data_IF_133391340416
#
_entry.id   IF_133391340416
#
_cell.length_a   1.000
_cell.length_b   1.000
_cell.length_c   1.000
_cell.angle_alpha   90.00
_cell.angle_beta   90.00
_cell.angle_gamma   90.00
#
_symmetry.space_group_name_H-M   'P 1'
#
loop_
_entity.id
_entity.type
_entity.pdbx_description
1 polymer ?
#
# COMPACT_ATOMS: atom_id res chain seq x y z
N UNK A 1 19.89 14.76 -2.49
CA UNK A 1 19.90 14.35 -4.17
C UNK A 1 18.89 13.80 -4.83
N UNK A 2 19.07 14.00 -5.78
CA UNK A 2 18.03 12.78 -6.70
C UNK A 2 17.75 11.76 -6.44
N UNK A 3 17.01 10.94 -5.74
CA UNK A 3 17.61 9.75 -5.75
C UNK A 3 17.86 8.93 -7.31
N UNK A 4 17.41 8.87 -8.64
CA UNK A 4 17.80 8.05 -9.64
C UNK A 4 19.36 8.67 -9.94
N UNK A 5 19.83 9.81 -9.83
CA UNK A 5 21.12 10.24 -10.22
C UNK A 5 21.79 9.93 -9.18
N UNK A 6 21.42 10.07 -7.92
CA UNK A 6 22.34 9.61 -6.13
C UNK A 6 22.50 8.20 -6.18
N UNK A 7 21.35 7.54 -6.54
CA UNK A 7 21.49 5.91 -6.53
C UNK A 7 22.13 4.99 -7.90
N UNK A 8 21.78 5.32 -8.96
CA UNK A 8 22.99 5.10 -10.09
C UNK A 8 24.17 5.40 -9.62
N UNK A 9 24.94 6.54 -9.54
CA UNK A 9 25.96 6.73 -9.31
C UNK A 9 27.21 5.94 -8.38
N UNK A 10 25.93 5.67 -6.55
CA UNK A 10 26.06 4.86 -5.71
C UNK A 10 26.88 3.63 -6.21
N UNK A 11 25.09 3.11 -6.74
CA UNK A 11 25.51 1.64 -7.29
C UNK A 11 26.52 1.22 -8.53
N UNK A 12 26.76 1.84 -8.85
CA UNK A 12 27.82 1.82 -10.06
C UNK A 12 28.86 2.17 -9.83
N UNK A 13 29.24 2.47 -8.37
CA UNK A 13 30.52 3.05 -8.14
C UNK A 13 31.33 2.12 -8.24
N UNK A 14 32.52 1.73 -8.34
CA UNK A 14 33.59 0.51 -8.24
C UNK A 14 34.09 0.13 -7.02
N UNK A 15 34.35 1.23 -5.80
CA UNK A 15 34.64 1.06 -4.83
C UNK A 15 33.72 0.66 -3.71
N UNK A 16 32.91 0.30 -4.28
CA UNK A 16 31.23 -0.31 -3.25
C UNK A 16 31.09 -1.66 -3.54
N UNK A 17 31.53 -2.48 -2.75
CA UNK A 17 31.26 -4.12 -2.73
C UNK A 17 30.08 -4.61 -2.27
N UNK A 18 29.03 -3.94 -1.72
CA UNK A 18 28.13 -3.94 -1.29
C UNK A 18 26.57 -3.39 -1.61
N UNK A 19 25.43 -3.25 -1.88
CA UNK A 19 24.49 -2.72 -1.72
C UNK A 19 23.18 -3.61 -0.93
N UNK A 20 23.29 -2.80 -0.25
CA UNK A 20 21.81 -3.33 0.69
C UNK A 20 20.71 -1.74 0.29
N UNK A 21 19.58 -2.35 -0.10
CA UNK A 21 18.62 -1.69 -0.23
C UNK A 21 16.92 -1.61 0.00
N UNK A 22 16.00 -0.67 0.32
CA UNK A 22 15.10 -0.50 0.76
C UNK A 22 14.13 -0.16 -0.24
N UNK A 23 13.24 -0.16 -1.10
CA UNK A 23 12.16 0.38 -2.04
C UNK A 23 11.63 -0.64 -3.37
N UNK A 24 11.22 0.52 -4.42
CA UNK A 24 10.52 -0.46 -5.52
C UNK A 24 11.28 -1.48 -5.79
N UNK A 25 10.50 -2.34 -6.57
CA UNK A 25 10.75 -3.47 -7.64
C UNK A 25 11.15 -3.30 -8.80
N UNK A 26 10.86 -1.81 -9.22
CA UNK A 26 11.57 -1.35 -10.33
C UNK A 26 13.10 -0.55 -10.26
N UNK A 27 13.09 0.10 -9.21
CA UNK A 27 14.83 0.38 -8.09
C UNK A 27 15.74 -0.99 -8.48
N UNK A 28 15.02 -1.89 -7.05
CA UNK A 28 16.13 -3.39 -7.39
C UNK A 28 16.31 -3.90 -8.20
N UNK A 29 15.57 -3.88 -9.50
CA UNK A 29 15.80 -4.02 -10.83
C UNK A 29 17.33 -3.41 -11.59
N UNK A 30 16.56 -2.31 -11.17
CA UNK A 30 18.26 -1.45 -11.73
C UNK A 30 19.57 -1.39 -11.08
N UNK A 31 19.10 -1.34 -9.49
CA UNK A 31 20.26 -1.70 -8.69
C UNK A 31 21.16 -3.21 -9.18
N UNK A 32 20.27 -4.54 -9.20
CA UNK A 32 20.45 -5.43 -9.97
C UNK A 32 21.46 -5.25 -10.97
N UNK A 33 20.98 -4.92 -11.90
CA UNK A 33 21.83 -4.82 -13.24
C UNK A 33 23.19 -4.07 -13.11
N UNK A 34 22.78 -2.62 -12.23
CA UNK A 34 24.28 -2.15 -12.15
C UNK A 34 25.29 -2.71 -11.25
N UNK A 35 24.91 -3.44 -10.41
CA UNK A 35 25.60 -4.34 -9.44
C UNK A 35 26.45 -5.33 -10.09
N UNK A 36 25.56 -6.35 -11.13
CA UNK A 36 26.13 -7.65 -11.76
C UNK A 36 27.15 -7.00 -12.86
N UNK A 37 27.61 -5.38 -13.30
CA UNK A 37 28.66 -5.45 -13.76
C UNK A 37 30.00 -5.96 -13.12
N UNK A 38 30.33 -5.61 -11.91
CA UNK A 38 31.64 -5.84 -10.67
C UNK A 38 30.82 -6.64 -9.93
N UNK A 39 30.09 -7.52 -10.02
CA UNK A 39 30.05 -8.86 -8.98
C UNK A 39 29.72 -8.46 -7.63
N UNK A 40 29.04 -7.19 -7.27
CA UNK A 40 28.64 -6.32 -6.12
C UNK A 40 27.70 -7.68 -5.63
N UNK A 41 27.70 -7.21 -4.05
CA UNK A 41 26.22 -8.41 -3.69
C UNK A 41 25.71 -7.30 -3.40
N UNK A 42 24.47 -7.92 -3.38
CA UNK A 42 22.85 -7.04 -3.52
C UNK A 42 22.24 -7.97 -2.66
N UNK A 43 21.19 -7.17 -1.47
CA UNK A 43 20.49 -7.20 -0.60
C UNK A 43 19.17 -6.54 -0.79
N UNK A 44 18.08 -6.93 -1.46
CA UNK A 44 16.63 -6.12 -1.60
C UNK A 44 16.05 -6.73 -0.83
N UNK A 45 15.51 -5.23 -0.52
CA UNK A 45 14.12 -5.82 0.02
C UNK A 45 12.99 -4.69 -0.33
N UNK A 46 12.28 -5.83 -1.06
CA UNK A 46 11.40 -4.85 -2.14
C UNK A 46 9.52 -4.45 -1.70
N UNK A 47 8.77 -4.23 -2.56
CA UNK A 47 7.67 -4.35 -2.71
C UNK A 47 6.67 -5.48 -2.70
N UNK A 48 5.64 -5.56 -2.12
CA UNK A 48 4.84 -6.53 -2.51
C UNK A 48 3.00 -6.61 -2.20
N UNK A 49 2.59 -7.92 -2.30
CA UNK A 49 0.99 -7.73 -2.20
C UNK A 49 0.39 -8.80 -0.92
N UNK A 50 0.89 -8.16 0.36
CA UNK A 50 0.60 -9.50 1.23
C UNK A 50 -0.86 -9.78 1.25
N UNK A 51 -1.21 -10.98 1.74
CA UNK A 51 -2.51 -11.26 2.19
C UNK A 51 -2.44 -11.42 3.79
N UNK A 52 -3.74 -11.03 3.79
CA UNK A 52 -4.07 -11.47 5.02
C UNK A 52 -5.53 -12.64 5.05
N UNK A 53 -5.04 -13.77 5.59
CA UNK A 53 -6.19 -14.66 5.46
C UNK A 53 -6.94 -15.00 6.47
N UNK A 54 -8.70 -14.79 6.51
CA UNK A 54 -9.33 -14.92 7.65
C UNK A 54 -10.29 -16.27 7.86
N UNK A 55 -10.41 -17.35 8.62
CA UNK A 55 -11.14 -18.40 8.35
C UNK A 55 -11.70 -18.29 9.32
N UNK A 56 -13.18 -19.06 9.60
CA UNK A 56 -14.08 -18.63 10.43
C UNK A 56 -13.97 -18.99 11.84
N UNK A 57 -12.68 -19.57 12.62
CA UNK A 57 -12.52 -19.76 13.47
C UNK A 57 -11.64 -18.70 14.16
N UNK A 58 -11.43 -17.75 13.03
CA UNK A 58 -10.52 -16.48 13.53
C UNK A 58 -11.16 -15.74 15.37
N UNK A 59 -9.99 -14.98 15.46
CA UNK A 59 -10.80 -14.42 16.84
C UNK A 59 -11.29 -12.91 16.53
N UNK A 60 -12.22 -12.64 17.05
CA UNK A 60 -13.45 -11.60 16.58
C UNK A 60 -13.12 -10.22 16.16
N UNK A 61 -12.22 -9.62 16.38
CA UNK A 61 -10.92 -8.46 16.12
C UNK A 61 -10.05 -8.57 14.51
N UNK A 62 -10.08 -10.09 14.23
CA UNK A 62 -9.01 -10.52 13.17
C UNK A 62 -9.47 -9.44 11.76
N UNK A 63 -10.43 -9.40 11.90
CA UNK A 63 -10.95 -8.00 10.35
C UNK A 63 -10.98 -7.00 10.41
N UNK A 64 -10.68 -6.08 11.65
CA UNK A 64 -10.53 -4.59 12.13
C UNK A 64 -9.08 -4.64 12.35
N UNK A 65 -8.70 -5.45 13.27
CA UNK A 65 -6.93 -5.81 13.18
C UNK A 65 -6.31 -5.32 11.80
N UNK A 66 -6.75 -6.77 10.99
CA UNK A 66 -5.96 -6.60 9.29
C UNK A 66 -6.58 -5.64 8.39
N UNK A 67 -7.79 -4.42 8.61
CA UNK A 67 -7.92 -3.29 7.92
C UNK A 67 -6.60 -2.34 8.44
N UNK A 68 -6.24 -2.19 9.86
CA UNK A 68 -5.62 -1.20 10.98
C UNK A 68 -4.37 -1.29 10.24
N UNK A 69 -3.78 -2.67 9.95
CA UNK A 69 -2.44 -2.87 9.50
C UNK A 69 -2.28 -2.21 7.88
N UNK A 70 -3.48 -2.78 7.15
CA UNK A 70 -3.30 -2.19 6.06
C UNK A 70 -2.98 -0.35 6.14
N UNK A 71 -4.05 0.15 6.74
CA UNK A 71 -4.13 1.50 6.88
C UNK A 71 -3.34 2.47 7.08
N UNK A 72 -2.52 1.47 8.49
CA UNK A 72 -1.31 2.11 9.56
C UNK A 72 -0.41 2.75 8.33
N UNK A 73 0.61 3.70 8.52
CA UNK A 73 1.67 4.42 7.96
C UNK A 73 0.75 5.15 6.59
N UNK A 74 -0.62 5.36 6.62
CA UNK A 74 -1.34 5.78 5.27
C UNK A 74 -0.92 4.53 3.87
N UNK A 75 -1.03 3.55 4.48
CA UNK A 75 -0.33 1.67 3.94
C UNK A 75 0.71 2.56 2.75
N UNK A 76 1.58 2.76 3.54
CA UNK A 76 3.21 2.81 2.91
C UNK A 76 4.15 1.70 3.54
N UNK A 77 3.87 0.91 3.76
CA UNK A 77 4.37 -0.64 4.39
C UNK A 77 4.47 -1.52 2.99
N UNK A 78 5.78 -2.24 3.18
CA UNK A 78 5.77 -3.07 2.21
C UNK A 78 5.26 -4.56 2.36
N UNK A 79 4.98 -4.51 4.13
CA UNK A 79 4.22 -5.67 4.65
C UNK A 79 2.86 -5.41 4.59
N UNK A 80 2.15 -4.77 4.42
CA UNK A 80 0.91 -3.58 4.69
C UNK A 80 -0.11 -5.04 3.98
N UNK A 81 -0.48 -5.87 4.62
CA UNK A 81 -1.84 -6.92 3.86
C UNK A 81 -2.91 -6.54 3.62
N UNK A 82 -2.78 -6.06 2.25
CA UNK A 82 -3.37 -5.49 1.17
C UNK A 82 -4.56 -6.04 0.69
N UNK A 83 -4.68 -7.30 0.46
CA UNK A 83 -5.48 -8.37 -0.08
C UNK A 83 -5.97 -9.31 1.68
N UNK A 84 -7.09 -8.83 2.12
CA UNK A 84 -8.02 -10.10 2.78
C UNK A 84 -8.72 -10.76 2.25
N UNK A 85 -8.58 -12.40 2.12
CA UNK A 85 -8.61 -13.43 1.32
C UNK A 85 -9.73 -13.94 3.05
N UNK A 86 -10.93 -13.57 2.80
CA UNK A 86 -11.76 -14.22 3.50
C UNK A 86 -12.86 -15.61 3.50
N UNK A 87 -12.63 -16.46 4.26
CA UNK A 87 -13.67 -17.74 4.05
C UNK A 87 -14.98 -17.34 3.53
N UNK A 88 -15.30 -17.74 2.36
CA UNK A 88 -16.14 -17.16 1.89
C UNK A 88 -18.15 -17.61 3.28
N UNK A 89 -18.07 -18.29 4.25
CA UNK A 89 -19.17 -18.19 5.44
C UNK A 89 -19.23 -16.92 5.69
N UNK A 90 -18.47 -16.06 6.02
CA UNK A 90 -18.02 -14.77 6.58
C UNK A 90 -18.18 -13.85 5.87
N UNK A 91 -17.69 -13.79 4.15
CA UNK A 91 -17.55 -12.98 3.31
C UNK A 91 -18.56 -11.64 3.80
N UNK A 92 -19.90 -11.87 3.49
CA UNK A 92 -20.73 -10.84 3.84
C UNK A 92 -21.16 -9.86 5.11
N UNK A 93 -20.31 -11.07 6.37
CA UNK A 93 -19.99 -10.10 7.92
C UNK A 93 -18.72 -9.14 7.50
N UNK A 94 -17.62 -10.08 6.67
CA UNK A 94 -16.58 -9.15 6.98
C UNK A 94 -16.46 -7.88 5.93
N UNK A 95 -17.50 -8.03 5.22
CA UNK A 95 -17.33 -6.77 4.20
C UNK A 95 -18.31 -5.75 4.80
N UNK A 96 -19.34 -6.04 5.18
CA UNK A 96 -20.44 -5.03 6.51
C UNK A 96 -19.04 -4.64 7.84
N UNK A 97 -18.24 -5.32 8.46
CA UNK A 97 -17.53 -4.82 9.19
C UNK A 97 -16.51 -3.99 9.04
N UNK A 98 -15.50 -4.59 7.92
CA UNK A 98 -14.87 -3.40 6.49
C UNK A 98 -15.28 -2.12 6.66
N UNK A 99 -16.54 -1.58 6.05
CA UNK A 99 -17.05 -0.97 5.64
C UNK A 99 -17.20 0.16 7.22
N UNK A 100 -18.36 -0.47 8.13
CA UNK A 100 -18.20 0.42 9.30
C UNK A 100 -17.32 1.23 9.82
N UNK A 101 -15.73 -0.14 10.40
CA UNK A 101 -14.59 0.02 10.63
C UNK A 101 -13.60 1.42 9.45
N UNK A 102 -13.96 1.34 8.29
CA UNK A 102 -13.14 2.15 7.39
C UNK A 102 -13.72 3.77 7.09
N UNK A 103 -15.35 3.23 7.24
CA UNK A 103 -16.06 4.57 7.31
C UNK A 103 -15.64 6.03 9.03
N UNK A 104 -15.89 5.37 9.66
CA UNK A 104 -15.31 5.65 11.20
C UNK A 104 -13.62 6.02 11.28
N UNK A 105 -12.66 5.01 10.39
CA UNK A 105 -11.29 5.52 10.29
C UNK A 105 -10.88 6.73 10.32
N UNK A 106 -9.69 7.47 11.14
CA UNK A 106 -9.71 9.11 10.68
C UNK A 106 -8.27 9.00 10.30
N UNK A 107 -8.76 10.26 9.38
CA UNK A 107 -7.44 10.61 8.83
C UNK A 107 -7.62 12.25 9.04
N UNK A 108 -6.24 12.85 9.41
CA UNK A 108 -5.71 13.89 10.28
C UNK A 108 -4.72 14.64 10.01
N UNK A 109 -4.19 15.87 10.61
CA UNK A 109 -2.92 16.51 10.72
C UNK A 109 -1.83 15.47 11.31
N UNK A 110 -1.06 15.36 11.04
CA UNK A 110 0.41 14.39 11.62
C UNK A 110 0.90 14.84 13.04
N UNK A 111 0.64 16.54 13.41
CA UNK A 111 1.16 17.41 13.92
C UNK A 111 0.46 17.18 15.30
N UNK A 112 -0.86 16.55 14.73
CA UNK A 112 -1.66 16.13 16.06
C UNK A 112 -1.43 14.78 16.58
N UNK A 113 -1.52 14.89 18.18
CA UNK A 113 -1.33 13.43 18.86
C UNK A 113 -2.99 12.85 18.24
N UNK A 114 -2.84 11.51 18.45
CA UNK A 114 -4.02 10.75 17.80
C UNK A 114 -3.65 9.66 16.99
N UNK A 115 -4.97 8.03 17.16
CA UNK A 115 -4.36 6.81 16.29
C UNK A 115 -4.91 7.04 14.36
N UNK A 116 -5.15 8.76 14.45
CA UNK A 116 -5.24 8.66 12.77
C UNK A 116 -4.22 8.53 12.10
N UNK A 117 -4.18 8.73 10.62
CA UNK A 117 -2.96 8.20 9.42
C UNK A 117 -2.97 9.47 8.97
N UNK A 118 -2.09 9.96 8.65
CA UNK A 118 -1.49 11.71 8.10
C UNK A 118 -1.49 11.62 6.19
N UNK A 119 -0.93 12.15 5.64
CA UNK A 119 -0.70 12.05 4.55
C UNK A 119 0.47 11.39 3.79
N UNK A 120 0.25 11.02 2.24
CA UNK A 120 1.28 10.09 1.36
C UNK A 120 2.03 10.72 1.20
N UNK A 121 3.31 10.49 1.15
CA UNK A 121 4.68 11.33 1.38
C UNK A 121 4.71 12.33 -0.08
N UNK A 122 4.16 12.13 -1.13
CA UNK A 122 4.23 13.32 -2.18
C UNK A 122 3.03 13.24 -3.45
N UNK A 123 2.83 14.17 -3.93
CA UNK A 123 2.13 14.18 -4.96
C UNK A 123 2.06 13.15 -5.90
N UNK A 124 3.42 12.77 -6.65
CA UNK A 124 2.97 11.30 -7.56
C UNK A 124 2.82 10.35 -7.18
N UNK A 125 3.13 10.41 -5.81
CA UNK A 125 1.98 8.72 -4.73
C UNK A 125 0.91 9.14 -4.88
N UNK A 126 0.34 10.32 -4.17
CA UNK A 126 -0.87 10.49 -4.04
C UNK A 126 -2.04 9.92 -5.55
N UNK A 127 -1.44 10.66 -6.51
CA UNK A 127 -2.00 10.69 -7.90
C UNK A 127 -1.89 9.01 -8.08
N UNK A 128 -1.02 8.24 -7.97
CA UNK A 128 -0.81 7.24 -8.30
C UNK A 128 -1.70 6.11 -7.78
N UNK A 129 -2.39 6.14 -6.20
CA UNK A 129 -3.59 5.80 -5.58
C UNK A 129 -4.70 6.10 -6.34
N UNK A 130 -4.55 7.49 -6.20
CA UNK A 130 -6.16 8.09 -7.25
C UNK A 130 -6.57 7.31 -8.35
N UNK A 131 -5.40 6.59 -9.32
CA UNK A 131 -5.42 6.14 -10.74
C UNK A 131 -5.97 4.87 -10.42
N UNK A 132 -5.09 4.09 -9.41
CA UNK A 132 -5.32 2.67 -8.92
C UNK A 132 -6.46 2.13 -8.35
N UNK A 133 -7.01 3.20 -7.46
CA UNK A 133 -8.89 3.55 -7.11
C UNK A 133 -9.88 3.80 -7.95
N UNK A 134 -9.26 4.72 -8.89
CA UNK A 134 -10.36 4.44 -9.84
C UNK A 134 -10.21 3.70 -10.57
N UNK A 135 -9.12 2.51 -11.13
CA UNK A 135 -8.85 1.49 -12.40
C UNK A 135 -9.55 0.27 -11.49
N UNK A 136 -9.49 0.03 -10.03
CA UNK A 136 -10.56 -1.00 -8.67
C UNK A 136 -12.28 -0.70 -9.70
N UNK A 137 -12.51 0.46 -9.75
CA UNK A 137 -13.73 0.79 -9.99
C UNK A 137 -13.96 0.60 -11.47
N UNK A 138 -13.21 1.07 -12.55
CA UNK A 138 -13.35 0.84 -13.94
C UNK A 138 -13.30 -1.21 -14.13
N UNK A 139 -12.57 -1.46 -13.55
CA UNK A 139 -12.68 -3.16 -13.99
C UNK A 139 -13.85 -4.05 -12.91
N UNK A 140 -14.73 -3.25 -12.11
CA UNK A 140 -15.90 -3.07 -12.00
C UNK A 140 -15.75 -3.80 -9.92
N UNK A 141 -14.79 -3.80 -9.63
CA UNK A 141 -14.65 -3.74 -8.34
C UNK A 141 -15.67 -3.35 -7.19
N UNK A 142 -16.18 -3.58 -6.21
CA UNK A 142 -17.46 -3.23 -5.65
C UNK A 142 -16.60 -1.97 -4.46
N UNK A 143 -16.69 -0.68 -5.17
CA UNK A 143 -16.11 0.19 -3.38
C UNK A 143 -17.25 -0.15 -2.38
N UNK A 144 -16.59 -0.44 -0.96
CA UNK A 144 -17.22 -1.06 -0.24
C UNK A 144 -16.92 0.65 0.71
N UNK A 145 -15.81 1.30 1.14
CA UNK A 145 -15.84 2.82 1.35
C UNK A 145 -14.44 3.03 1.14
N UNK A 146 -14.85 4.51 1.32
CA UNK A 146 -13.92 5.78 1.13
C UNK A 146 -13.87 5.90 -0.84
N UNK A 147 -12.47 5.22 -1.51
CA UNK A 147 -12.98 5.79 -2.99
C UNK A 147 -12.26 6.60 -3.38
N UNK A 148 -12.42 7.83 -4.42
CA UNK A 148 -11.17 9.20 -4.87
C UNK A 148 -12.00 10.06 -4.32
N UNK A 149 -10.20 10.96 -4.31
CA UNK A 149 -10.66 12.24 -3.70
C UNK A 149 -9.72 12.13 -2.40
N UNK A 150 -9.98 13.41 -1.61
CA UNK A 150 -9.71 13.75 -0.62
C UNK A 150 -10.18 13.85 0.85
N UNK A 151 -10.61 13.28 1.54
CA UNK A 151 -10.97 13.32 2.87
C UNK A 151 -11.75 14.59 3.36
N UNK A 152 -12.83 15.49 3.31
CA UNK A 152 -13.55 16.29 3.77
C UNK A 152 -12.79 17.38 4.34
N UNK A 153 -12.28 18.36 4.61
CA UNK A 153 -12.05 19.17 5.21
C UNK A 153 -10.11 19.08 4.97
N UNK A 154 -9.37 18.38 4.25
CA UNK A 154 -8.43 18.01 4.07
C UNK A 154 -8.07 18.60 2.79
N UNK A 155 -8.43 19.66 2.04
CA UNK A 155 -7.80 19.65 0.62
C UNK A 155 -6.68 19.98 0.67
N UNK A 156 -5.75 20.23 1.06
CA UNK A 156 -4.24 20.86 1.59
C UNK A 156 -3.95 19.66 1.94
N UNK A 157 -2.44 19.42 1.10
CA UNK A 157 -1.67 17.79 1.41
C UNK A 157 -1.56 16.64 0.60
N UNK A 158 -1.94 15.66 0.80
CA UNK A 158 -2.04 14.74 -0.03
C UNK A 158 -2.59 12.96 0.84
N UNK A 159 -3.74 13.82 1.18
CA UNK A 159 -4.28 12.58 1.99
C UNK A 159 -5.40 12.14 1.35
N UNK A 160 -5.01 10.84 1.60
CA UNK A 160 -6.12 9.83 1.10
C UNK A 160 -7.48 9.56 1.91
N UNK A 161 -8.50 8.72 1.35
CA UNK A 161 -9.32 8.28 1.98
C UNK A 161 -9.32 6.56 2.07
N UNK A 162 -8.68 5.90 3.41
CA UNK A 162 -8.89 4.65 3.70
C UNK A 162 -10.32 3.70 2.85
N UNK A 163 -9.57 3.24 1.83
CA UNK A 163 -10.80 2.79 0.86
C UNK A 163 -10.65 0.89 0.98
N UNK A 164 -11.81 0.63 1.08
CA UNK A 164 -11.70 -0.95 0.47
C UNK A 164 -12.53 -1.26 0.02
N UNK A 165 -11.98 -2.18 -1.29
CA UNK A 165 -12.93 -2.72 -2.34
C UNK A 165 -13.17 -4.24 -1.85
N UNK A 166 -15.09 -4.38 -2.05
CA UNK A 166 -15.22 -5.95 -2.23
C UNK A 166 -15.13 -6.78 -3.78
N UNK A 167 -15.80 -8.31 -3.83
CA UNK A 167 -15.70 -8.41 -5.15
C UNK A 167 -14.34 -8.67 -6.36
N UNK A 168 -12.92 -8.59 -5.43
CA UNK A 168 -11.87 -8.31 -6.51
C UNK A 168 -11.30 -9.44 -7.12
N UNK A 169 -11.43 -9.83 -8.07
CA UNK A 169 -10.76 -10.63 -8.69
C UNK A 169 -9.44 -10.88 -8.84
N UNK A 170 -8.03 -11.82 -9.32
CA UNK A 170 -6.92 -11.80 -9.00
C UNK A 170 -6.32 -11.38 -10.42
N UNK A 171 -7.09 -10.67 -11.41
CA UNK A 171 -7.20 -10.58 -12.58
C UNK A 171 -7.24 -9.35 -12.67
N UNK A 172 -7.57 -8.45 -11.91
CA UNK A 172 -7.79 -6.77 -11.51
C UNK A 172 -6.46 -6.01 -11.02
N UNK A 173 -6.27 -5.25 -11.78
CA UNK A 173 -4.82 -4.49 -11.58
C UNK A 173 -4.76 -3.98 -9.87
N UNK A 174 -5.80 -3.57 -9.13
CA UNK A 174 -5.64 -3.40 -7.80
C UNK A 174 -5.84 -4.90 -7.00
N UNK A 175 -5.53 -6.08 -7.13
CA UNK A 175 -5.05 -6.94 -6.60
C UNK A 175 -3.73 -7.63 -6.67
N UNK A 176 -3.35 -7.54 -7.92
CA UNK A 176 -1.58 -7.61 -8.92
C UNK A 176 -0.54 -6.59 -8.06
N UNK A 177 -1.07 -5.53 -8.16
CA UNK A 177 -0.26 -4.01 -8.24
C UNK A 177 -0.27 -3.46 -6.80
N UNK A 178 0.72 -3.14 -5.71
CA UNK A 178 1.63 -2.71 -5.17
C UNK A 178 0.51 -1.28 -4.90
N UNK A 179 -0.19 -0.93 -4.17
CA UNK A 179 -0.49 0.39 -4.65
C UNK A 179 0.36 1.80 -3.40
N UNK A 180 0.76 1.25 -2.24
CA UNK A 180 1.45 1.54 -1.51
C UNK A 180 0.82 2.90 -1.03
N UNK A 181 -0.55 2.41 -0.56
CA UNK A 181 -1.34 3.87 0.32
C UNK A 181 -2.65 2.75 1.05
N UNK A 182 -3.50 3.00 1.45
CA UNK A 182 -4.38 2.69 2.82
C UNK A 182 -5.60 2.61 1.63
N UNK A 183 -5.63 1.57 1.06
CA UNK A 183 -6.32 0.31 -0.18
C UNK A 183 -6.10 -0.38 0.07
#
# INVERSE_FOLDING_TARGET
GDGALTGDALTSHPDIDMISFTGSTRAGALISQNAAKDFKRVSLELGGKGANIIFKDADSEAIERGALRCFRNSGQSCNAPTRMLVEKSMYNEAVERLKKYTENFEVGDPKKEGEHIGPVISETQYNKIQTLIKKGIDEGAKLVAGGPGKPEGLEKGYFVKPTVFADVNNNMEIARTEIFGPV
#
